data_IF_965796901109
#
_entry.id   IF_965796901109
#
_cell.length_a   1.000
_cell.length_b   1.000
_cell.length_c   1.000
_cell.angle_alpha   90.00
_cell.angle_beta   90.00
_cell.angle_gamma   90.00
#
_symmetry.space_group_name_H-M   'P 1'
#
loop_
_entity.id
_entity.type
_entity.pdbx_description
1 polymer ?
#
# COMPACT_ATOMS: atom_id res chain seq x y z
N UNK A 1 -16.53 1.34 -9.12
CA UNK A 1 -15.24 1.34 -8.76
C UNK A 1 -14.78 0.03 -7.98
N UNK A 2 -14.60 -0.70 -8.63
CA UNK A 2 -14.21 -2.28 -7.73
C UNK A 2 -13.22 -3.50 -8.69
N UNK A 3 -12.84 -3.27 -9.64
CA UNK A 3 -12.07 -4.38 -10.31
C UNK A 3 -10.54 -4.18 -9.89
N UNK A 4 -9.97 -3.30 -9.30
CA UNK A 4 -8.81 -3.61 -8.50
C UNK A 4 -9.04 -4.63 -7.05
N UNK A 5 -9.59 -4.42 -6.13
CA UNK A 5 -10.63 -4.98 -5.39
C UNK A 5 -11.02 -6.73 -5.73
N UNK A 6 -11.93 -6.28 -7.02
CA UNK A 6 -11.88 -8.01 -7.20
C UNK A 6 -10.62 -8.69 -7.88
N UNK A 7 -9.35 -7.89 -8.20
CA UNK A 7 -8.32 -8.67 -8.63
C UNK A 7 -7.84 -9.24 -7.85
N UNK A 8 -7.60 -8.60 -6.28
CA UNK A 8 -7.15 -8.99 -5.23
C UNK A 8 -7.57 -9.94 -4.37
N UNK A 9 -8.79 -10.17 -4.45
CA UNK A 9 -9.63 -11.01 -3.88
C UNK A 9 -9.33 -12.71 -5.04
N UNK A 10 -9.16 -12.20 -6.32
CA UNK A 10 -9.17 -13.21 -7.32
C UNK A 10 -7.76 -14.35 -6.90
N UNK A 11 -6.56 -13.68 -6.51
CA UNK A 11 -5.36 -13.99 -6.17
C UNK A 11 -4.50 -13.62 -5.01
N UNK A 12 -5.47 -14.40 -3.94
CA UNK A 12 -4.84 -13.67 -2.77
C UNK A 12 -3.12 -14.38 -2.09
N UNK A 13 -2.91 -15.01 -3.00
CA UNK A 13 -1.47 -15.99 -3.43
C UNK A 13 -0.25 -15.14 -4.20
N UNK A 14 -0.91 -14.59 -5.08
CA UNK A 14 0.37 -13.80 -5.62
C UNK A 14 0.81 -12.52 -5.22
N UNK A 15 0.62 -12.13 -3.84
CA UNK A 15 1.41 -11.32 -3.23
C UNK A 15 2.11 -11.95 -2.25
N UNK A 16 3.15 -13.04 -2.62
CA UNK A 16 3.74 -13.94 -1.75
C UNK A 16 4.99 -12.79 -0.73
N UNK A 17 4.42 -12.26 -0.10
CA UNK A 17 5.55 -12.12 1.22
C UNK A 17 4.19 -12.48 2.70
N UNK A 18 4.73 -13.44 3.09
CA UNK A 18 3.83 -13.83 4.32
C UNK A 18 3.96 -13.02 5.39
N UNK A 19 3.26 -11.75 5.66
CA UNK A 19 3.58 -10.73 6.77
C UNK A 19 1.72 -10.68 6.88
N UNK A 20 1.50 -10.90 8.22
CA UNK A 20 0.08 -10.56 8.66
C UNK A 20 -0.97 -10.17 6.90
N UNK A 21 -1.82 -10.78 6.70
CA UNK A 21 -2.28 -10.92 5.36
C UNK A 21 -2.98 -9.03 5.02
N UNK A 22 -3.60 -8.78 6.12
CA UNK A 22 -4.22 -7.43 6.06
C UNK A 22 -3.80 -6.36 6.16
N UNK A 23 -1.96 -6.18 6.06
CA UNK A 23 -1.50 -4.92 6.16
C UNK A 23 -0.62 -5.27 4.88
N UNK A 24 -0.20 -6.45 4.31
CA UNK A 24 0.22 -6.64 2.91
C UNK A 24 -0.07 -5.97 1.56
N UNK A 25 -1.84 -6.27 2.06
CA UNK A 25 -2.82 -5.83 1.08
C UNK A 25 -2.82 -4.39 1.50
N UNK A 26 -2.66 -3.47 2.31
CA UNK A 26 -2.62 -2.17 2.26
C UNK A 26 -1.88 -1.53 1.76
N UNK A 27 -0.38 -2.13 1.56
CA UNK A 27 0.65 -1.49 0.78
C UNK A 27 1.04 -1.56 -0.68
N UNK A 28 0.36 -2.94 -0.73
CA UNK A 28 -0.01 -2.97 -2.74
C UNK A 28 -0.86 -2.33 -3.08
N UNK A 29 -1.92 -2.24 -2.04
CA UNK A 29 -2.94 -1.20 -2.96
C UNK A 29 -2.92 -0.08 -3.00
N UNK A 30 -1.84 0.41 -2.20
CA UNK A 30 -1.08 2.28 -2.24
C UNK A 30 -0.05 2.31 -3.24
N UNK A 31 0.94 0.89 -3.15
CA UNK A 31 1.43 1.30 -4.06
C UNK A 31 1.01 1.01 -5.71
N UNK A 32 0.09 0.83 -5.93
CA UNK A 32 -0.77 0.54 -7.22
C UNK A 32 -1.73 1.54 -7.89
N UNK A 33 -1.96 2.46 -6.43
CA UNK A 33 -2.64 3.64 -6.42
C UNK A 33 -1.57 4.59 -6.78
N UNK A 34 -0.35 4.50 -6.12
CA UNK A 34 0.65 5.50 -6.55
C UNK A 34 0.83 5.58 -8.19
N UNK A 35 1.46 4.42 -8.92
CA UNK A 35 1.45 4.05 -10.17
C UNK A 35 0.52 4.68 -11.01
N UNK A 36 -0.58 4.69 -10.52
CA UNK A 36 -2.07 5.25 -10.91
C UNK A 36 -2.18 6.57 -10.95
N UNK A 37 -1.35 7.40 -10.69
CA UNK A 37 -1.20 9.11 -9.94
C UNK A 37 -2.41 9.41 -8.90
N UNK A 38 -3.20 8.41 -8.26
CA UNK A 38 -4.01 8.16 -7.29
C UNK A 38 -3.07 8.72 -5.86
N UNK A 39 -2.98 9.62 -6.27
CA UNK A 39 -1.84 9.59 -4.22
C UNK A 39 -2.71 9.98 -3.27
N UNK A 40 -3.82 10.29 -3.79
CA UNK A 40 -4.74 10.60 -2.18
C UNK A 40 -5.23 8.89 -1.46
N UNK A 41 -5.41 8.22 -2.04
CA UNK A 41 -5.39 6.69 -1.90
C UNK A 41 -4.42 6.22 -1.84
N UNK A 42 -3.25 6.53 -2.81
CA UNK A 42 -2.18 6.02 -2.44
C UNK A 42 -1.15 6.27 -1.28
N UNK A 43 -1.43 7.11 -0.60
CA UNK A 43 -1.18 7.82 0.84
C UNK A 43 -1.93 7.27 2.14
N UNK A 44 -3.54 7.05 1.63
CA UNK A 44 -4.42 7.01 3.01
C UNK A 44 -3.87 5.76 3.09
N UNK A 45 -3.72 4.24 2.11
CA UNK A 45 -3.32 2.85 2.25
C UNK A 45 -2.01 3.05 3.19
N UNK A 46 -0.89 3.46 2.45
CA UNK A 46 0.21 3.47 2.67
C UNK A 46 0.56 3.92 3.98
N UNK A 47 -0.02 4.79 4.89
CA UNK A 47 -0.30 5.31 6.24
C UNK A 47 -1.21 4.40 7.05
N UNK A 48 -2.00 3.78 6.58
CA UNK A 48 -2.83 2.15 7.08
C UNK A 48 -1.99 1.18 7.32
N UNK A 49 -1.01 1.14 6.43
CA UNK A 49 -0.31 -0.49 6.46
C UNK A 49 0.63 0.01 7.75
N UNK A 50 1.46 1.46 7.54
CA UNK A 50 2.32 1.37 8.61
C UNK A 50 1.46 1.45 10.08
N UNK A 51 0.69 1.90 10.25
CA UNK A 51 0.03 1.66 11.45
C UNK A 51 -0.11 0.38 12.16
N UNK A 52 -0.11 -0.69 11.13
CA UNK A 52 -0.86 -1.72 11.73
C UNK A 52 0.75 -2.33 11.82
N UNK A 53 1.73 -2.29 11.31
CA UNK A 53 3.02 -2.70 10.98
C UNK A 53 3.80 -1.66 10.85
N UNK A 54 4.51 -0.79 12.04
CA UNK A 54 5.40 0.20 11.81
C UNK A 54 6.45 -0.20 11.61
N UNK A 55 7.16 -1.43 12.32
CA UNK A 55 8.78 -1.96 11.83
C UNK A 55 8.47 -2.43 11.05
N UNK A 56 7.70 -2.96 10.03
CA UNK A 56 8.15 -3.17 8.81
C UNK A 56 9.41 -3.33 8.04
N UNK A 57 10.23 -4.37 7.69
CA UNK A 57 11.00 -4.34 6.90
C UNK A 57 11.10 -3.18 5.70
N UNK A 58 10.08 -2.98 4.54
CA UNK A 58 9.80 -1.76 3.98
C UNK A 58 9.23 -0.45 4.31
N UNK A 59 9.60 -0.63 5.60
CA UNK A 59 8.79 0.52 6.50
C UNK A 59 9.59 1.94 6.08
N UNK A 60 10.72 1.97 6.25
CA UNK A 60 11.71 3.09 5.78
C UNK A 60 11.06 3.83 4.02
N UNK A 61 11.36 2.91 3.21
CA UNK A 61 10.65 2.99 2.13
C UNK A 61 9.67 3.91 1.71
N UNK A 62 8.45 2.95 2.46
CA UNK A 62 7.01 3.57 2.70
C UNK A 62 7.04 4.67 3.35
N UNK A 63 7.88 4.95 3.92
CA UNK A 63 7.92 6.54 4.98
C UNK A 63 8.41 7.83 3.99
N UNK A 64 9.79 7.30 3.22
CA UNK A 64 10.39 7.94 2.29
C UNK A 64 9.16 8.56 0.80
N UNK A 65 8.33 7.32 0.79
CA UNK A 65 7.10 7.91 -0.45
C UNK A 65 6.47 8.72 -0.03
N UNK A 66 5.66 8.40 1.74
CA UNK A 66 4.87 9.42 1.80
C UNK A 66 5.13 10.55 2.28
N UNK A 67 6.69 10.92 2.21
CA UNK A 67 7.24 12.37 2.27
C UNK A 67 7.25 12.82 0.94
N UNK A 68 7.45 11.90 0.32
CA UNK A 68 7.28 12.45 -1.56
C UNK A 68 6.37 12.95 -1.81
N UNK A 69 5.02 12.27 -1.37
CA UNK A 69 4.11 12.59 -1.77
C UNK A 69 3.11 13.77 -1.24
N UNK A 70 3.81 14.00 0.39
CA UNK A 70 3.39 15.12 0.75
C UNK A 70 3.98 16.48 0.66
N UNK A 71 4.95 16.19 -0.47
CA UNK A 71 5.89 17.52 -0.97
C UNK A 71 5.23 18.07 -2.55
N UNK A 72 3.95 17.28 -3.16
CA UNK A 72 3.70 17.42 -4.79
C UNK A 72 2.38 18.17 -3.91
N UNK A 73 1.44 17.85 -2.87
CA UNK A 73 0.67 18.69 -2.23
C UNK A 73 0.27 19.96 -2.01
#
# INVERSE_FOLDING_TARGET
MAAVERILLLFPGMILEVRDSASADLSVRGLLYYQLGEYHQAADDLQSYLLKVPDAEDAVVIRQLLAELGKDN
#
